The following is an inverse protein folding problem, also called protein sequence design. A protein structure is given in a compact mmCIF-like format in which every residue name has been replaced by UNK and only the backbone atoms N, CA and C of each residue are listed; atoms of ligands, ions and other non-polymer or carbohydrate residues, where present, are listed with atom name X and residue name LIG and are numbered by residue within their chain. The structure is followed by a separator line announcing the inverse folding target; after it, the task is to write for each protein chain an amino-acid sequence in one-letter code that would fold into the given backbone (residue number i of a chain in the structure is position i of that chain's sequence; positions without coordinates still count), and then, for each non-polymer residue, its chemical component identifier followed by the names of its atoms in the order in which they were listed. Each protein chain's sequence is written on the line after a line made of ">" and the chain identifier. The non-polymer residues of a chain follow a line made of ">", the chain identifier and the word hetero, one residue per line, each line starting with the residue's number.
data_IF_095133429901
#
_entry.id   IF_095133429901
#
_cell.length_a   1.000
_cell.length_b   1.000
_cell.length_c   1.000
_cell.angle_alpha   90.00
_cell.angle_beta   90.00
_cell.angle_gamma   90.00
#
_symmetry.space_group_name_H-M   'P 1'
#
loop_
_entity.id
_entity.type
_entity.pdbx_description
1 polymer ?
#
# COMPACT_ATOMS: atom_id res chain seq x y z
N UNK A 1 12.46 6.22 -22.90
CA UNK A 1 11.45 5.31 -22.04
C UNK A 1 10.25 4.47 -22.44
N UNK A 2 10.96 2.90 -22.57
CA UNK A 2 9.53 2.10 -23.05
C UNK A 2 9.18 1.33 -22.20
N UNK A 3 8.20 1.84 -21.30
CA UNK A 3 7.66 1.40 -20.34
C UNK A 3 5.59 0.61 -21.41
N UNK A 4 5.40 -0.67 -21.14
CA UNK A 4 4.50 -1.14 -21.45
C UNK A 4 3.37 -0.67 -21.16
N UNK A 5 2.28 0.02 -21.66
CA UNK A 5 1.16 0.76 -21.86
C UNK A 5 0.36 -0.27 -21.93
N UNK A 6 -0.52 -0.76 -20.33
CA UNK A 6 -1.24 -1.27 -20.49
C UNK A 6 -2.66 -0.80 -20.08
N UNK A 7 -3.49 -0.43 -20.92
CA UNK A 7 -4.55 0.29 -21.02
C UNK A 7 -6.14 0.14 -20.00
N UNK A 8 -6.13 -0.27 -19.04
CA UNK A 8 -7.14 -0.79 -18.30
C UNK A 8 -8.13 0.42 -17.81
N UNK A 9 -9.17 0.40 -18.18
CA UNK A 9 -10.32 1.25 -18.33
C UNK A 9 -10.93 1.53 -16.75
N UNK A 10 -10.90 0.72 -15.41
CA UNK A 10 -10.94 1.62 -14.12
C UNK A 10 -9.73 1.38 -13.55
N UNK A 11 -9.02 2.81 -13.26
CA UNK A 11 -8.01 3.01 -12.16
C UNK A 11 -8.86 2.32 -10.48
N UNK A 12 -8.52 1.46 -9.72
CA UNK A 12 -9.14 1.48 -8.42
C UNK A 12 -7.91 2.45 -7.69
N UNK A 13 -8.13 3.83 -7.52
CA UNK A 13 -7.52 4.34 -7.11
C UNK A 13 -7.68 4.19 -5.15
N UNK A 14 -8.07 3.45 -5.07
CA UNK A 14 -7.99 2.93 -3.77
C UNK A 14 -8.34 1.25 -3.59
N UNK A 15 -7.94 0.82 -3.12
CA UNK A 15 -8.37 -0.75 -1.98
C UNK A 15 -8.18 -0.32 -0.49
N UNK A 16 -9.46 -1.03 -0.51
CA UNK A 16 -9.82 -1.47 1.33
C UNK A 16 -9.93 -2.76 1.71
N UNK A 17 -9.63 -3.01 2.71
CA UNK A 17 -9.59 -4.54 3.51
C UNK A 17 -9.66 -4.24 5.33
N UNK A 18 -10.29 -5.14 5.54
CA UNK A 18 -10.40 -5.28 7.03
C UNK A 18 -9.67 -6.74 7.80
N UNK A 19 -9.00 -6.20 8.78
CA UNK A 19 -8.28 -6.92 9.42
C UNK A 19 -9.23 -7.47 11.22
N UNK A 20 -9.47 -8.03 12.01
CA UNK A 20 -9.63 -8.11 12.60
C UNK A 20 -8.47 -8.87 14.06
N UNK A 21 -8.98 -8.07 15.17
CA UNK A 21 -8.33 -8.24 16.41
C UNK A 21 -8.97 -8.41 17.64
N UNK A 22 -8.91 -9.21 18.48
CA UNK A 22 -9.66 -9.15 19.92
C UNK A 22 -9.37 -8.11 20.79
N UNK A 23 -8.18 -7.89 21.21
CA UNK A 23 -7.60 -7.00 21.87
C UNK A 23 -6.18 -6.81 20.93
N UNK A 24 -5.79 -5.10 20.84
CA UNK A 24 -4.57 -4.89 20.62
C UNK A 24 -3.56 -4.65 21.42
N UNK A 25 -3.84 -4.82 22.89
CA UNK A 25 -3.25 -4.39 23.89
C UNK A 25 -2.28 -2.87 23.77
N UNK A 26 -1.25 -2.88 24.71
CA UNK A 26 -0.66 -1.78 24.42
C UNK A 26 1.12 -2.03 23.32
N UNK A 27 1.33 -2.95 23.47
CA UNK A 27 2.41 -3.20 22.67
C UNK A 27 2.71 -2.64 21.05
N UNK A 28 3.68 -2.37 20.48
CA UNK A 28 3.71 -2.37 18.95
C UNK A 28 3.54 -3.54 18.16
N UNK A 29 2.91 -3.22 17.10
CA UNK A 29 2.60 -4.20 16.02
C UNK A 29 3.22 -3.83 14.93
N UNK A 30 3.42 -5.07 13.50
CA UNK A 30 3.31 -4.70 12.64
C UNK A 30 2.92 -5.31 11.49
N UNK A 31 2.50 -3.75 10.49
CA UNK A 31 1.69 -4.40 8.81
C UNK A 31 2.79 -4.64 8.02
N UNK A 32 2.85 -6.24 7.51
CA UNK A 32 3.56 -6.03 6.12
C UNK A 32 2.36 -6.64 5.05
N UNK A 33 3.52 -5.58 3.87
CA UNK A 33 2.14 -6.06 2.43
C UNK A 33 3.43 -6.80 1.89
N UNK A 34 3.75 -7.81 0.81
CA UNK A 34 4.50 -7.79 -0.60
C UNK A 34 3.90 -7.26 -1.39
N UNK A 35 4.99 -6.34 -1.88
CA UNK A 35 4.70 -5.45 -2.96
C UNK A 35 5.25 -6.11 -4.34
N UNK A 36 4.70 -5.98 -5.46
CA UNK A 36 5.56 -6.16 -6.70
C UNK A 36 5.74 -4.66 -7.21
N UNK A 37 6.92 -4.18 -7.15
CA UNK A 37 7.00 -2.96 -7.37
C UNK A 37 6.42 -1.54 -7.67
N UNK A 38 6.55 -0.38 -6.61
CA UNK A 38 6.20 0.73 -6.98
C UNK A 38 6.47 1.59 -7.97
N UNK A 39 6.10 2.36 -8.91
CA UNK A 39 6.65 3.07 -10.00
C UNK A 39 6.83 4.46 -9.47
N UNK A 40 5.76 5.11 -8.57
CA UNK A 40 5.52 6.07 -8.01
C UNK A 40 5.67 6.31 -6.27
N UNK A 41 6.02 7.54 -6.02
CA UNK A 41 6.37 7.49 -4.78
C UNK A 41 5.10 8.10 -3.74
N UNK A 42 4.32 8.37 -4.33
CA UNK A 42 3.07 8.78 -3.76
C UNK A 42 2.07 7.48 -3.08
N UNK A 43 2.29 6.67 -3.50
CA UNK A 43 1.64 5.34 -2.91
C UNK A 43 1.88 4.75 -1.85
N UNK A 44 0.46 4.89 -0.79
CA UNK A 44 0.16 4.84 0.41
C UNK A 44 -0.44 3.75 1.17
N UNK A 45 0.51 3.49 2.38
CA UNK A 45 -0.90 2.89 2.96
C UNK A 45 -1.44 3.48 3.89
N UNK A 46 -2.82 2.81 4.89
CA UNK A 46 -3.24 3.73 5.92
C UNK A 46 -3.97 2.55 6.83
N UNK A 47 -4.16 3.05 7.81
CA UNK A 47 -4.43 2.29 9.16
C UNK A 47 -5.62 3.02 9.31
N UNK A 48 -7.20 2.44 9.91
CA UNK A 48 -8.07 3.28 10.57
C UNK A 48 -7.79 4.90 10.00
N UNK A 49 -7.58 4.68 9.06
CA UNK A 49 -7.13 6.74 8.63
C UNK A 49 -6.12 7.37 9.06
N UNK A 50 -5.27 6.75 9.16
CA UNK A 50 -3.52 7.35 9.89
C UNK A 50 -2.85 6.73 8.57
N UNK A 51 -2.33 7.75 8.20
CA UNK A 51 -1.14 7.68 7.01
C UNK A 51 0.27 6.95 7.67
N UNK A 52 0.34 6.28 6.90
CA UNK A 52 1.46 5.17 7.08
C UNK A 52 2.95 5.80 6.64
N UNK A 53 4.35 6.04 7.49
CA UNK A 53 5.41 6.22 6.77
C UNK A 53 6.20 5.26 6.78
N UNK A 54 7.36 4.96 5.98
CA UNK A 54 7.51 5.54 4.27
C UNK A 54 6.17 4.58 3.52
N UNK A 55 5.97 5.93 2.42
CA UNK A 55 5.19 5.50 1.29
C UNK A 55 5.94 3.92 0.93
N UNK A 56 5.14 3.53 -0.15
CA UNK A 56 5.31 2.25 -1.10
C UNK A 56 7.56 2.08 -1.07
N UNK A 57 7.67 1.48 -1.07
CA UNK A 57 9.19 1.22 -1.90
C UNK A 57 9.24 1.24 -3.14
N UNK A 58 10.33 2.12 -3.70
CA UNK A 58 10.49 2.45 -5.24
C UNK A 58 11.21 1.41 -5.50
N UNK A 59 10.33 0.89 -6.75
CA UNK A 59 10.75 -0.29 -7.66
C UNK A 59 12.76 -0.12 -8.10
N UNK A 60 13.27 -1.08 -8.19
CA UNK A 60 14.50 -1.54 -8.46
C UNK A 60 14.89 -2.04 -9.56
N UNK A 61 13.74 -2.46 -10.73
CA UNK A 61 13.72 -3.50 -11.61
C UNK A 61 13.90 -4.88 -11.66
N UNK A 62 14.14 -5.37 -10.57
CA UNK A 62 14.42 -6.44 -9.96
C UNK A 62 12.74 -7.89 -10.49
N UNK A 63 11.85 -7.08 -10.86
CA UNK A 63 10.60 -7.88 -10.82
C UNK A 63 10.39 -8.87 -9.57
N UNK A 64 10.73 -8.43 -8.69
CA UNK A 64 10.84 -9.15 -7.34
C UNK A 64 9.63 -8.73 -6.44
N UNK A 65 8.79 -9.83 -5.92
CA UNK A 65 8.08 -9.59 -4.67
C UNK A 65 9.26 -9.68 -3.28
N UNK A 66 8.81 -7.41 -3.18
CA UNK A 66 9.59 -7.28 -1.49
C UNK A 66 8.71 -7.22 -0.83
N UNK A 67 8.73 -7.82 0.53
CA UNK A 67 8.16 -7.59 1.77
C UNK A 67 8.53 -6.27 2.33
N UNK A 68 7.32 -5.24 2.83
CA UNK A 68 7.03 -3.76 3.17
C UNK A 68 6.75 -4.16 3.95
N UNK A 69 7.63 -3.58 5.85
CA UNK A 69 6.74 -3.43 7.03
C UNK A 69 6.42 -2.20 7.52
N UNK A 70 5.85 -1.85 8.57
CA UNK A 70 5.63 -0.62 8.85
C UNK A 70 5.21 -0.74 10.60
N UNK A 71 5.83 -0.18 11.50
CA UNK A 71 5.24 -0.23 13.17
C UNK A 71 4.27 0.46 13.09
N UNK A 72 3.22 -0.34 13.98
CA UNK A 72 1.70 0.34 13.77
C UNK A 72 1.78 0.15 15.64
N UNK A 73 1.26 1.34 16.54
CA UNK A 73 1.17 1.30 17.53
C UNK A 73 -0.17 1.30 17.95
N UNK A 74 -0.27 0.24 19.05
CA UNK A 74 -0.96 0.03 19.72
C UNK A 74 -2.81 1.02 19.69
N UNK A 75 -2.54 2.19 20.12
CA UNK A 75 -3.22 3.48 20.10
C UNK A 75 -3.95 3.50 18.32
N UNK A 76 -3.31 2.90 17.77
CA UNK A 76 -4.21 3.54 16.14
C UNK A 76 -4.63 1.85 15.77
N UNK A 77 -5.20 1.20 17.07
CA UNK A 77 -5.97 -0.12 16.23
C UNK A 77 -7.10 0.08 17.39
N UNK A 78 -7.93 -0.84 17.00
CA UNK A 78 -9.26 -1.15 17.80
C UNK A 78 -9.28 -2.72 18.19
N UNK A 79 -10.32 -3.19 19.12
CA UNK A 79 -10.67 -4.53 19.30
C UNK A 79 -11.75 -4.57 18.43
N UNK A 80 -12.00 -5.70 17.41
CA UNK A 80 -12.78 -5.84 16.48
C UNK A 80 -11.62 -5.44 15.24
N UNK A 81 -12.95 -4.76 13.90
CA UNK A 81 -12.53 -4.47 12.71
C UNK A 81 -11.47 -3.13 12.65
N UNK A 82 -10.43 -3.47 12.18
CA UNK A 82 -9.23 -2.12 11.81
C UNK A 82 -9.14 -2.62 10.04
N UNK A 83 -9.56 -0.93 9.75
CA UNK A 83 -9.32 -0.84 8.28
C UNK A 83 -7.67 -1.50 7.70
N UNK A 84 -7.37 -1.43 6.74
CA UNK A 84 -5.84 -1.27 5.93
C UNK A 84 -6.49 -0.70 4.89
N UNK A 85 -6.03 0.38 4.27
CA UNK A 85 -6.18 1.02 2.91
C UNK A 85 -5.08 0.92 2.01
N UNK A 86 -5.02 1.36 1.08
CA UNK A 86 -3.93 1.51 -0.28
C UNK A 86 -4.51 2.75 -0.91
N UNK A 87 -4.01 3.85 -1.38
CA UNK A 87 -3.88 4.72 -2.13
C UNK A 87 -3.22 4.68 -3.02
N UNK A 88 -3.37 4.53 -4.39
CA UNK A 88 -2.34 4.43 -5.85
C UNK A 88 -2.49 6.03 -6.67
N UNK A 89 -1.13 6.49 -6.55
CA UNK A 89 -1.00 7.90 -6.50
C UNK A 89 -1.08 8.14 -7.69
N UNK A 90 -0.94 9.29 -8.35
CA UNK A 90 -1.01 9.60 -9.45
C UNK A 90 0.34 9.89 -10.68
N UNK A 91 0.72 9.05 -11.56
CA UNK A 91 2.05 9.31 -12.10
C UNK A 91 2.48 10.83 -12.33
N UNK A 92 3.80 10.89 -12.24
CA UNK A 92 4.53 12.52 -12.61
C UNK A 92 3.66 13.29 -13.61
N UNK A 93 3.40 14.87 -13.42
CA UNK A 93 1.89 15.17 -14.97
C UNK A 93 3.32 14.86 -16.32
N UNK A 94 4.44 15.46 -16.29
CA UNK A 94 5.04 15.05 -17.19
C UNK A 94 5.20 13.67 -18.22
N UNK A 95 4.72 12.60 -17.55
CA UNK A 95 4.69 11.12 -17.83
C UNK A 95 3.15 10.68 -18.04
N UNK A 96 2.16 11.63 -17.72
CA UNK A 96 0.97 11.32 -18.09
C UNK A 96 0.47 11.49 -19.64
N UNK A 97 -0.55 10.37 -19.73
CA UNK A 97 -0.86 10.60 -21.28
C UNK A 97 -2.38 10.76 -21.03
N UNK A 98 -3.51 10.64 -21.77
CA UNK A 98 -4.85 10.38 -21.84
C UNK A 98 -5.85 9.32 -21.34
N UNK A 99 -4.64 8.21 -21.13
CA UNK A 99 -4.98 7.09 -21.05
C UNK A 99 -4.08 6.64 -19.51
N UNK A 100 -2.98 7.35 -18.98
CA UNK A 100 -2.04 6.66 -18.29
C UNK A 100 -1.70 7.76 -17.18
N UNK A 101 -2.65 7.46 -16.25
CA UNK A 101 -2.70 8.33 -15.25
C UNK A 101 -2.22 8.34 -13.98
N UNK A 102 -2.53 6.92 -13.31
CA UNK A 102 -2.12 6.00 -12.13
C UNK A 102 -1.22 4.92 -12.12
N UNK A 103 -0.28 5.46 -11.37
CA UNK A 103 0.79 3.82 -10.86
C UNK A 103 -0.49 2.91 -11.41
N UNK A 104 0.27 1.87 -11.44
CA UNK A 104 0.32 0.17 -11.70
C UNK A 104 0.67 -0.10 -10.19
N UNK A 105 -0.06 -0.80 -9.05
CA UNK A 105 0.60 -1.36 -8.26
C UNK A 105 -0.06 -2.49 -7.74
N UNK A 106 0.92 -3.90 -7.81
CA UNK A 106 0.64 -5.04 -7.39
C UNK A 106 0.75 -5.14 -6.05
N UNK A 107 -0.25 -5.83 -4.98
CA UNK A 107 0.35 -6.19 -3.58
C UNK A 107 -0.53 -6.97 -3.31
N UNK A 108 0.19 -8.04 -2.02
CA UNK A 108 -0.80 -9.40 -1.25
C UNK A 108 -0.26 -9.66 -0.38
N UNK A 109 -0.32 -10.30 0.70
CA UNK A 109 -0.59 -10.98 1.61
C UNK A 109 0.01 -9.90 2.93
N UNK A 110 -1.06 -8.86 2.58
CA UNK A 110 -1.27 -8.09 3.98
C UNK A 110 -1.74 -9.15 5.34
N UNK A 111 -0.76 -8.89 6.32
CA UNK A 111 -0.65 -9.30 7.17
C UNK A 111 -0.61 -8.59 8.44
N UNK A 112 -0.81 -7.92 9.74
CA UNK A 112 -1.00 -7.49 10.69
C UNK A 112 -0.83 -8.19 11.89
N UNK A 113 0.67 -8.29 12.47
CA UNK A 113 1.22 -9.28 13.40
C UNK A 113 2.01 -8.49 14.38
N UNK A 114 2.30 -9.31 15.57
CA UNK A 114 2.94 -8.96 17.20
C UNK A 114 3.71 -10.60 16.98
N UNK A 115 4.94 -10.09 17.66
CA UNK A 115 5.79 -11.40 18.73
C UNK A 115 5.67 -11.33 19.94
#
# INVERSE_FOLDING_TARGET
>A
PWMPLYGVRNPSTEWSGLVYLADPGEEMWTLTLRIMQSNEWGNYVWVNGVRLEPPFGREDFSASWVAQSWPIPAVMLRSGANEVRVTIASTTPVMQDRGWRWDDLQFKEIVLWQR
#
